data_IF_007087910781
#
_entry.id   IF_007087910781
#
_cell.length_a   1.000
_cell.length_b   1.000
_cell.length_c   1.000
_cell.angle_alpha   90.00
_cell.angle_beta   90.00
_cell.angle_gamma   90.00
#
_symmetry.space_group_name_H-M   'P 1'
#
loop_
_entity.id
_entity.type
_entity.pdbx_description
1 polymer ?
#
# COMPACT_ATOMS: atom_id res chain seq x y z
N UNK A 1 -22.06 -7.51 4.82
CA UNK A 1 -21.84 -8.71 5.09
C UNK A 1 -23.18 -9.20 5.60
N UNK A 2 -23.08 -10.94 5.24
CA UNK A 2 -24.06 -11.80 6.18
C UNK A 2 -23.35 -12.34 6.88
N UNK A 3 -23.61 -13.01 8.06
CA UNK A 3 -23.18 -14.04 8.98
C UNK A 3 -24.24 -15.62 8.64
N UNK A 4 -23.69 -16.50 9.32
CA UNK A 4 -24.03 -17.59 9.17
C UNK A 4 -24.24 -17.97 10.94
N UNK A 5 -25.18 -18.97 11.21
CA UNK A 5 -25.05 -19.21 12.49
C UNK A 5 -24.31 -20.83 12.30
N UNK A 6 -23.36 -21.10 13.34
CA UNK A 6 -22.85 -22.18 13.67
C UNK A 6 -23.54 -23.38 14.45
N UNK A 7 -23.75 -24.24 13.42
CA UNK A 7 -25.18 -25.49 13.80
C UNK A 7 -24.73 -26.31 15.24
N UNK A 8 -25.41 -26.28 16.44
CA UNK A 8 -25.18 -26.94 17.87
C UNK A 8 -24.43 -25.76 18.29
N UNK A 9 -24.40 -24.30 18.07
CA UNK A 9 -23.94 -23.22 18.88
C UNK A 9 -24.65 -21.97 18.77
N UNK A 10 -24.18 -20.95 19.65
CA UNK A 10 -24.83 -20.03 19.54
C UNK A 10 -23.32 -18.76 18.88
N UNK A 11 -22.39 -19.24 17.90
CA UNK A 11 -21.60 -18.58 17.48
C UNK A 11 -22.35 -18.40 16.18
N UNK A 12 -21.61 -17.17 15.48
CA UNK A 12 -22.11 -16.49 14.42
C UNK A 12 -20.73 -16.35 13.91
N UNK A 13 -20.98 -16.71 12.53
CA UNK A 13 -19.31 -15.96 11.43
C UNK A 13 -19.53 -15.27 10.32
N UNK A 14 -18.78 -14.61 9.95
CA UNK A 14 -18.92 -14.15 8.94
C UNK A 14 -18.81 -14.61 7.17
N UNK A 15 -19.82 -14.18 6.07
CA UNK A 15 -20.02 -15.54 5.12
C UNK A 15 -19.89 -14.32 3.74
N UNK A 16 -19.13 -15.16 3.18
CA UNK A 16 -19.18 -14.19 1.16
C UNK A 16 -19.81 -15.69 1.12
N UNK A 17 -20.55 -15.23 -0.44
CA UNK A 17 -21.52 -16.09 -0.96
C UNK A 17 -22.38 -15.45 -2.11
N UNK A 18 -22.67 -16.29 -2.98
CA UNK A 18 -23.19 -15.67 -4.29
C UNK A 18 -25.09 -16.49 -3.96
N UNK A 19 -25.62 -16.63 -4.61
CA UNK A 19 -27.12 -17.10 -5.12
C UNK A 19 -27.27 -16.99 -6.20
N UNK A 20 -27.30 -18.12 -7.03
CA UNK A 20 -27.51 -18.15 -8.22
C UNK A 20 -28.72 -19.06 -8.94
N UNK A 21 -29.92 -18.08 -10.12
CA UNK A 21 -30.85 -18.79 -9.71
C UNK A 21 -30.57 -20.16 -10.84
N UNK A 22 -31.54 -20.92 -10.52
CA UNK A 22 -31.51 -22.54 -11.20
C UNK A 22 -32.51 -22.22 -12.27
N UNK A 23 -32.15 -22.25 -13.48
CA UNK A 23 -33.03 -21.99 -14.99
C UNK A 23 -33.41 -23.47 -14.89
N UNK A 24 -35.05 -23.88 -15.53
CA UNK A 24 -35.24 -24.52 -15.87
C UNK A 24 -36.09 -24.49 -16.87
N UNK A 25 -36.24 -24.44 -18.53
CA UNK A 25 -37.02 -24.15 -19.84
C UNK A 25 -36.98 -22.60 -19.88
N UNK A 26 -36.31 -21.99 -19.81
CA UNK A 26 -36.44 -20.39 -19.36
C UNK A 26 -37.30 -19.88 -17.82
N UNK A 27 -37.35 -20.80 -16.90
CA UNK A 27 -38.35 -20.13 -15.78
C UNK A 27 -37.31 -20.85 -14.88
N UNK A 28 -37.50 -19.74 -13.61
CA UNK A 28 -36.37 -19.73 -12.62
C UNK A 28 -37.48 -21.04 -11.34
N UNK A 29 -36.28 -22.17 -11.30
CA UNK A 29 -37.55 -23.45 -10.53
C UNK A 29 -36.47 -23.24 -9.31
N UNK A 30 -35.66 -22.47 -9.23
CA UNK A 30 -34.65 -22.94 -7.75
C UNK A 30 -33.84 -21.61 -7.41
N UNK A 31 -33.10 -21.74 -6.67
CA UNK A 31 -31.69 -20.63 -6.27
C UNK A 31 -30.91 -22.07 -5.78
N UNK A 32 -29.63 -21.73 -5.67
CA UNK A 32 -28.34 -22.34 -5.28
C UNK A 32 -27.68 -21.37 -4.47
N UNK A 33 -27.07 -21.13 -3.10
CA UNK A 33 -26.70 -20.51 -2.48
C UNK A 33 -25.18 -21.04 -2.25
N UNK A 34 -24.13 -20.54 -2.59
CA UNK A 34 -22.31 -21.21 -2.40
C UNK A 34 -22.02 -19.99 -1.23
N UNK A 35 -21.97 -20.23 -0.36
CA UNK A 35 -21.67 -19.68 0.88
C UNK A 35 -20.20 -19.96 1.70
N UNK A 36 -18.92 -19.26 1.89
CA UNK A 36 -17.65 -19.51 2.19
C UNK A 36 -17.35 -18.69 3.69
N UNK A 37 -17.16 -19.43 4.51
CA UNK A 37 -16.66 -18.86 5.78
C UNK A 37 -15.32 -17.75 5.50
N UNK A 38 -15.66 -16.45 5.97
CA UNK A 38 -14.38 -15.68 5.65
C UNK A 38 -13.42 -14.98 7.46
N UNK A 39 -13.87 -16.14 8.39
CA UNK A 39 -13.10 -15.44 9.24
C UNK A 39 -11.71 -14.97 9.45
N UNK A 40 -11.06 -15.77 9.23
CA UNK A 40 -9.66 -16.34 9.02
C UNK A 40 -9.26 -15.14 8.19
N UNK A 41 -10.06 -14.65 6.74
CA UNK A 41 -9.57 -13.59 6.07
C UNK A 41 -9.94 -12.32 6.62
N UNK A 42 -11.01 -11.94 7.28
CA UNK A 42 -10.96 -11.10 8.09
C UNK A 42 -10.32 -10.54 8.95
N UNK A 43 -10.06 -11.72 10.13
CA UNK A 43 -8.98 -11.27 11.46
C UNK A 43 -7.35 -11.42 10.39
N UNK A 44 -7.11 -11.81 9.54
CA UNK A 44 -5.68 -11.88 8.86
C UNK A 44 -5.70 -9.80 8.53
N UNK A 45 -7.22 -9.35 7.78
CA UNK A 45 -6.96 -7.78 7.47
C UNK A 45 -6.91 -7.27 8.74
N UNK A 46 -7.80 -7.26 9.53
CA UNK A 46 -7.77 -6.60 10.56
C UNK A 46 -6.71 -6.49 11.51
N UNK A 47 -5.55 -7.63 11.93
CA UNK A 47 -4.29 -7.73 11.82
C UNK A 47 -3.81 -7.12 10.94
N UNK A 48 -3.76 -7.47 9.97
CA UNK A 48 -2.64 -6.67 9.07
C UNK A 48 -2.90 -4.49 9.19
N UNK A 49 -4.43 -4.52 9.17
CA UNK A 49 -4.64 -2.81 9.22
C UNK A 49 -4.66 -2.40 11.00
N UNK A 50 -4.38 -2.83 11.87
CA UNK A 50 -3.72 -2.62 12.86
C UNK A 50 -2.27 -2.96 13.11
N UNK A 51 -1.50 -3.59 12.46
CA UNK A 51 0.19 -3.41 12.13
C UNK A 51 0.29 -2.42 11.39
N UNK A 52 0.03 -2.22 10.55
CA UNK A 52 0.12 -0.81 9.41
C UNK A 52 -0.39 0.73 9.94
N UNK A 53 -1.47 0.76 10.87
CA UNK A 53 -1.68 1.94 11.85
C UNK A 53 -0.46 2.34 12.96
N UNK A 54 -0.12 0.69 13.96
CA UNK A 54 0.86 0.92 15.20
C UNK A 54 2.32 1.15 14.44
N UNK A 55 2.29 0.90 13.20
CA UNK A 55 4.20 0.67 12.58
C UNK A 55 4.51 1.91 11.82
N UNK A 56 3.04 2.83 10.66
CA UNK A 56 3.52 3.86 10.32
C UNK A 56 3.99 3.26 9.15
N UNK A 57 3.92 2.30 8.78
CA UNK A 57 4.14 1.39 7.62
C UNK A 57 2.86 1.18 6.59
N UNK A 58 2.69 1.87 5.62
CA UNK A 58 1.90 1.81 4.59
C UNK A 58 1.76 0.90 3.58
N UNK A 59 1.45 0.15 3.36
CA UNK A 59 1.51 -0.80 1.68
C UNK A 59 1.09 -0.29 0.49
N UNK A 60 1.21 0.01 -0.47
CA UNK A 60 0.77 0.11 -1.94
C UNK A 60 1.19 -0.78 -2.81
N UNK A 61 0.61 -0.26 -4.22
CA UNK A 61 0.27 -0.64 -5.40
C UNK A 61 0.26 0.18 -6.19
N UNK A 62 1.32 -0.68 -7.41
CA UNK A 62 1.48 0.59 -8.81
C UNK A 62 0.58 -0.91 -9.75
N UNK A 63 -0.45 -0.07 -10.22
CA UNK A 63 -1.36 -0.89 -11.22
C UNK A 63 -0.99 -0.12 -12.39
N UNK A 64 -0.66 -0.97 -13.29
CA UNK A 64 0.55 -0.75 -14.62
C UNK A 64 -0.85 -0.74 -15.91
N UNK A 65 -2.06 -1.30 -15.59
CA UNK A 65 -2.98 -1.04 -16.37
C UNK A 65 -3.40 0.23 -16.62
N UNK A 66 -3.81 1.12 -15.14
CA UNK A 66 -4.22 2.45 -15.10
C UNK A 66 -3.21 3.41 -15.00
N UNK A 67 -1.78 2.77 -14.99
CA UNK A 67 -0.75 3.96 -14.50
C UNK A 67 -1.07 4.98 -13.16
N UNK A 68 -1.31 3.82 -12.10
CA UNK A 68 -1.86 4.72 -10.69
C UNK A 68 -1.18 4.17 -9.49
N UNK A 69 -0.86 4.81 -8.43
CA UNK A 69 -0.80 4.11 -7.47
C UNK A 69 -2.21 4.18 -6.40
N UNK A 70 -2.39 2.85 -6.03
CA UNK A 70 -3.41 2.55 -4.90
C UNK A 70 -2.72 2.73 -3.67
N UNK A 71 -3.57 3.41 -2.60
CA UNK A 71 -2.63 3.34 -1.07
C UNK A 71 -4.06 3.18 -0.46
N UNK A 72 -3.90 2.47 0.87
CA UNK A 72 -5.00 2.74 2.26
C UNK A 72 -5.41 3.71 2.55
N UNK A 73 -6.70 3.63 2.52
CA UNK A 73 -7.10 4.92 3.33
C UNK A 73 -6.77 5.55 4.09
N UNK A 74 -6.36 6.88 4.27
CA UNK A 74 -6.16 7.66 5.08
C UNK A 74 -4.13 8.29 4.93
N UNK A 75 -4.02 7.27 3.76
CA UNK A 75 -2.42 7.59 3.60
C UNK A 75 -1.99 8.77 2.62
N UNK A 76 -2.95 9.05 1.82
CA UNK A 76 -2.70 10.12 1.50
C UNK A 76 -3.63 11.36 1.69
N UNK A 77 -4.06 11.40 2.72
CA UNK A 77 -4.03 12.67 3.47
C UNK A 77 -3.08 13.27 4.45
N UNK A 78 -1.70 12.55 4.24
CA UNK A 78 -0.66 13.49 5.00
C UNK A 78 0.27 13.94 3.49
N UNK A 79 -0.09 14.01 1.86
CA UNK A 79 0.67 14.59 1.18
C UNK A 79 -0.24 15.52 0.70
N UNK A 80 -2.26 15.94 1.51
CA UNK A 80 -3.06 16.80 1.41
C UNK A 80 -4.04 16.57 0.73
N UNK A 81 -4.36 15.24 0.43
CA UNK A 81 -5.84 14.88 -0.56
C UNK A 81 -6.80 14.46 0.80
N UNK A 82 -7.86 14.51 0.29
CA UNK A 82 -9.64 14.09 0.78
C UNK A 82 -9.11 12.52 1.44
N UNK A 83 -9.12 12.49 2.21
CA UNK A 83 -9.57 11.07 3.08
C UNK A 83 -10.48 9.95 2.01
N UNK A 84 -10.94 10.11 1.43
CA UNK A 84 -11.85 9.17 0.54
C UNK A 84 -10.93 9.30 -0.52
N UNK A 85 -9.60 9.76 -1.11
CA UNK A 85 -9.26 9.37 -2.01
C UNK A 85 -8.10 8.46 -1.43
N UNK A 86 -7.94 7.39 -1.95
CA UNK A 86 -7.08 6.25 -2.52
C UNK A 86 -6.18 5.59 -3.50
N UNK A 87 -6.25 6.40 -4.58
CA UNK A 87 -5.42 6.20 -5.94
C UNK A 87 -5.27 7.87 -6.30
N UNK A 88 -3.81 7.70 -6.83
CA UNK A 88 -3.18 8.74 -7.85
C UNK A 88 -2.28 8.42 -8.45
N UNK A 89 -2.38 9.49 -9.62
CA UNK A 89 -1.46 8.90 -10.88
C UNK A 89 -0.34 9.13 -10.75
N UNK A 90 0.55 8.57 -11.46
CA UNK A 90 1.85 8.86 -11.60
C UNK A 90 2.83 9.84 -11.34
N UNK A 91 1.47 10.86 -12.38
CA UNK A 91 2.49 12.36 -12.44
C UNK A 91 1.98 12.95 -11.07
N UNK A 92 0.79 12.83 -10.60
CA UNK A 92 0.35 13.53 -9.09
C UNK A 92 1.31 12.80 -8.10
N UNK A 93 1.63 11.77 -7.84
CA UNK A 93 2.97 11.15 -7.25
C UNK A 93 4.11 11.93 -7.01
N UNK A 94 4.48 12.41 -8.53
CA UNK A 94 5.65 12.72 -9.43
C UNK A 94 5.82 14.36 -8.33
N UNK A 95 4.85 14.63 -8.79
CA UNK A 95 4.74 16.52 -7.91
C UNK A 95 4.99 16.49 -6.21
N UNK A 96 3.93 15.33 -5.75
CA UNK A 96 5.10 14.99 -4.62
C UNK A 96 6.31 14.88 -4.05
N UNK A 97 7.10 14.40 -4.72
CA UNK A 97 8.78 14.16 -4.75
C UNK A 97 9.70 15.20 -4.96
N UNK A 98 10.32 15.39 -3.99
CA UNK A 98 11.29 16.70 -3.95
C UNK A 98 12.28 16.94 -5.73
N UNK A 99 12.31 18.17 -6.03
CA UNK A 99 12.68 18.55 -7.28
C UNK A 99 14.20 17.77 -7.74
N UNK A 100 15.18 17.86 -6.46
CA UNK A 100 15.99 17.20 -6.70
C UNK A 100 16.16 15.80 -7.11
N UNK A 101 15.27 15.00 -6.15
CA UNK A 101 14.98 13.54 -6.30
C UNK A 101 14.16 13.18 -7.08
N UNK A 102 13.71 13.88 -8.14
CA UNK A 102 12.47 13.15 -8.85
C UNK A 102 13.43 12.74 -10.35
N UNK A 103 14.32 13.03 -10.57
CA UNK A 103 15.04 12.33 -11.65
C UNK A 103 15.55 11.16 -11.34
N UNK A 104 16.51 11.03 -10.48
CA UNK A 104 16.95 9.64 -10.13
C UNK A 104 15.66 8.45 -10.02
N UNK A 105 14.41 9.19 -9.54
CA UNK A 105 13.59 8.14 -8.58
C UNK A 105 12.89 7.30 -10.21
N UNK A 106 12.48 8.52 -11.43
CA UNK A 106 11.99 7.96 -12.06
C UNK A 106 12.83 7.28 -13.15
N UNK A 107 13.85 7.22 -13.11
CA UNK A 107 15.00 6.28 -13.68
C UNK A 107 14.68 4.94 -12.99
N UNK A 108 14.82 4.77 -11.79
CA UNK A 108 14.66 3.67 -11.10
C UNK A 108 13.44 2.81 -11.00
N UNK A 109 12.35 3.64 -10.96
CA UNK A 109 10.95 3.21 -11.09
C UNK A 109 10.83 2.49 -12.05
N UNK A 110 11.05 3.52 -13.77
CA UNK A 110 11.22 3.09 -15.20
C UNK A 110 12.11 1.49 -15.16
N UNK A 111 13.27 1.14 -14.58
CA UNK A 111 13.55 0.00 -14.43
C UNK A 111 12.58 -0.95 -13.58
N UNK A 112 12.13 -0.82 -12.42
CA UNK A 112 11.02 -1.70 -12.04
C UNK A 112 10.02 -1.89 -12.98
N UNK A 113 9.65 -0.96 -13.82
CA UNK A 113 8.16 -1.67 -14.85
C UNK A 113 8.96 -2.24 -15.69
N UNK A 114 10.00 -2.21 -16.10
CA UNK A 114 11.25 -2.55 -17.24
C UNK A 114 11.24 -4.18 -17.01
N UNK A 115 11.20 -4.55 -15.80
CA UNK A 115 11.07 -5.84 -15.01
C UNK A 115 12.82 -5.66 -15.46
N UNK A 116 13.78 -5.15 -14.86
CA UNK A 116 15.24 -5.09 -15.40
C UNK A 116 15.53 -5.08 -13.74
N UNK A 117 14.51 -4.77 -12.09
CA UNK A 117 14.61 -5.34 -11.20
C UNK A 117 13.90 -5.99 -10.44
N UNK A 118 13.73 -6.35 -9.90
CA UNK A 118 12.66 -7.68 -9.08
C UNK A 118 12.10 -7.14 -7.84
N UNK A 119 12.66 -6.31 -7.22
CA UNK A 119 13.01 -5.48 -6.01
C UNK A 119 13.52 -4.27 -6.10
N UNK A 120 13.06 -3.22 -5.46
CA UNK A 120 13.89 -2.11 -5.22
C UNK A 120 13.58 -1.65 -3.92
N UNK A 121 14.51 -0.47 -3.51
CA UNK A 121 14.74 0.24 -2.33
C UNK A 121 14.90 1.94 -2.28
N UNK A 122 13.77 2.70 -2.26
CA UNK A 122 14.15 4.36 -2.62
C UNK A 122 13.99 4.85 -1.68
N UNK A 123 15.14 5.39 -1.65
CA UNK A 123 15.06 6.86 0.04
C UNK A 123 14.93 8.14 -0.84
N UNK A 124 13.77 8.95 -0.31
CA UNK A 124 13.90 10.29 -1.26
C UNK A 124 12.74 10.97 -0.40
N UNK A 125 12.95 12.47 0.03
CA UNK A 125 11.49 13.57 -0.26
C UNK A 125 10.44 13.84 -0.39
N UNK A 126 9.78 13.62 -0.16
CA UNK A 126 8.61 13.54 -0.07
C UNK A 126 7.30 14.81 0.40
N UNK A 127 6.97 15.71 0.06
CA UNK A 127 6.46 16.76 0.75
C UNK A 127 4.64 16.71 1.51
N UNK A 128 4.64 16.87 2.41
CA UNK A 128 3.00 16.62 3.49
C UNK A 128 2.36 17.73 3.00
N UNK A 129 1.20 17.41 3.95
CA UNK A 129 0.35 18.05 3.85
C UNK A 129 0.30 19.77 4.35
N UNK A 130 1.96 20.17 4.83
CA UNK A 130 2.10 21.46 5.49
C UNK A 130 3.23 21.97 4.67
N UNK A 131 3.06 21.24 3.35
CA UNK A 131 4.20 21.60 2.45
C UNK A 131 6.02 21.28 2.34
N UNK A 132 5.98 20.93 4.00
CA UNK A 132 7.71 20.52 4.29
C UNK A 132 7.68 18.86 3.64
N UNK A 133 9.22 19.12 3.54
CA UNK A 133 9.99 17.75 2.94
C UNK A 133 9.99 16.31 3.86
N UNK A 134 9.43 15.45 4.35
CA UNK A 134 10.34 14.17 4.82
C UNK A 134 10.34 13.61 4.44
N UNK A 135 11.45 12.77 4.73
CA UNK A 135 12.19 11.80 4.32
C UNK A 135 11.17 10.01 4.65
N UNK A 136 11.37 9.49 3.35
CA UNK A 136 10.27 8.71 3.30
C UNK A 136 11.15 7.55 2.40
N UNK A 137 11.33 6.41 3.09
CA UNK A 137 11.30 4.65 2.54
C UNK A 137 10.45 3.82 1.61
N UNK A 138 10.59 3.91 0.31
CA UNK A 138 10.11 2.79 -0.27
C UNK A 138 10.56 1.41 -0.71
N UNK A 139 9.67 0.46 -0.63
CA UNK A 139 10.59 -0.99 -0.72
C UNK A 139 9.51 -1.64 -1.79
N UNK A 140 9.40 -1.73 -2.64
CA UNK A 140 8.71 -2.72 -3.83
C UNK A 140 9.21 -3.68 -4.59
N UNK A 141 8.55 -4.95 -4.79
CA UNK A 141 8.75 -6.26 -5.41
C UNK A 141 7.51 -6.28 -6.87
N UNK A 142 8.01 -6.50 -7.75
CA UNK A 142 7.33 -7.35 -9.18
C UNK A 142 6.59 -8.28 -8.49
N UNK A 143 5.20 -8.52 -8.79
CA UNK A 143 4.37 -9.76 -8.64
C UNK A 143 3.88 -9.94 -9.74
N UNK A 144 4.35 -10.90 -10.55
CA UNK A 144 3.77 -11.92 -11.69
C UNK A 144 2.74 -12.67 -11.55
N UNK A 145 1.49 -12.58 -11.82
CA UNK A 145 0.42 -14.18 -12.40
C UNK A 145 -0.28 -14.66 -11.17
N UNK A 146 -0.76 -13.37 -10.37
CA UNK A 146 -2.05 -13.70 -9.76
C UNK A 146 -3.37 -14.30 -10.52
N UNK A 147 -3.46 -13.72 -12.34
CA UNK A 147 -4.39 -14.66 -13.09
C UNK A 147 -3.86 -14.45 -14.28
N UNK A 148 -4.23 -15.49 -15.24
CA UNK A 148 -3.60 -15.39 -16.70
C UNK A 148 -3.84 -14.12 -17.52
N UNK A 149 -4.18 -13.25 -16.95
CA UNK A 149 -4.35 -11.81 -17.97
C UNK A 149 -3.70 -10.80 -16.97
N UNK A 150 -3.28 -11.20 -16.22
CA UNK A 150 -2.60 -9.70 -15.47
C UNK A 150 -1.37 -9.23 -15.74
N UNK A 151 -1.24 -7.81 -16.17
CA UNK A 151 -0.05 -7.52 -16.44
C UNK A 151 0.38 -7.35 -15.10
N UNK A 152 1.45 -7.33 -14.88
CA UNK A 152 2.72 -6.83 -13.99
C UNK A 152 2.23 -6.04 -12.87
N UNK A 153 2.04 -6.15 -11.41
CA UNK A 153 1.83 -5.39 -10.68
C UNK A 153 2.80 -5.46 -9.89
N UNK A 154 3.28 -3.91 -9.34
CA UNK A 154 4.27 -3.47 -8.54
C UNK A 154 3.56 -3.45 -7.27
N UNK A 155 4.13 -4.22 -6.15
CA UNK A 155 3.07 -3.95 -4.87
C UNK A 155 4.74 -3.76 -3.98
N UNK A 156 4.20 -2.93 -2.42
CA UNK A 156 4.95 -2.37 -2.17
C UNK A 156 4.79 -1.94 -0.55
N UNK A 157 5.91 -1.55 0.09
CA UNK A 157 5.20 -0.77 1.70
C UNK A 157 6.14 0.82 1.30
N UNK A 158 5.71 1.42 2.12
CA UNK A 158 6.32 2.88 2.67
C UNK A 158 6.29 3.13 4.15
N UNK A 159 7.50 3.86 4.43
CA UNK A 159 7.30 4.32 6.09
C UNK A 159 8.55 5.65 5.98
N UNK A 160 7.82 6.42 6.84
CA UNK A 160 8.93 7.72 6.98
C UNK A 160 10.04 6.98 7.93
N UNK A 161 10.84 7.52 7.37
CA UNK A 161 12.72 7.71 7.91
C UNK A 161 12.11 9.10 8.32
N UNK A 162 12.28 9.89 8.98
CA UNK A 162 12.24 11.49 9.19
C UNK A 162 13.22 11.39 10.05
N UNK A 163 12.85 10.46 11.24
CA UNK A 163 13.24 10.52 12.74
C UNK A 163 14.64 9.57 12.61
N UNK A 164 14.83 9.12 11.71
CA UNK A 164 15.95 8.23 11.31
C UNK A 164 17.18 9.00 10.57
N UNK A 165 16.77 9.95 10.19
CA UNK A 165 17.77 10.88 9.02
C UNK A 165 17.55 11.99 9.99
N UNK A 166 16.78 12.77 10.92
CA UNK A 166 17.47 13.60 12.00
C UNK A 166 18.19 13.07 12.94
N UNK A 167 18.42 12.14 13.62
CA UNK A 167 19.34 11.29 14.54
C UNK A 167 20.14 11.46 13.49
N UNK A 168 20.42 11.20 12.69
CA UNK A 168 21.93 10.99 11.96
C UNK A 168 22.63 12.55 11.39
N UNK A 169 22.03 12.94 11.72
CA UNK A 169 22.45 14.44 11.23
C UNK A 169 22.86 15.02 12.71
N UNK A 170 21.97 14.99 13.29
CA UNK A 170 22.41 15.24 15.09
C UNK A 170 23.65 14.85 15.19
N UNK A 171 23.87 13.40 15.12
CA UNK A 171 25.08 12.78 15.45
C UNK A 171 26.32 13.24 14.64
N UNK A 172 25.80 13.47 13.37
CA UNK A 172 26.87 13.92 12.49
C UNK A 172 27.69 15.54 12.98
N UNK A 173 26.15 16.19 13.44
CA UNK A 173 26.78 17.47 13.39
C UNK A 173 27.59 17.51 15.03
N UNK A 174 27.17 16.84 15.98
CA UNK A 174 27.96 16.77 17.27
C UNK A 174 29.62 15.76 17.10
N UNK A 175 29.71 15.29 16.23
CA UNK A 175 31.11 14.76 16.05
C UNK A 175 32.05 15.95 15.46
N UNK A 176 31.35 16.50 14.35
CA UNK A 176 32.19 17.82 13.77
C UNK A 176 32.55 18.70 14.51
N UNK A 177 31.72 19.36 15.71
CA UNK A 177 31.43 19.82 16.91
C UNK A 177 32.83 19.38 17.88
N UNK A 178 32.71 18.63 18.07
CA UNK A 178 33.88 17.52 18.95
C UNK A 178 35.40 17.43 18.10
N UNK A 179 35.04 17.01 17.10
CA UNK A 179 36.92 17.36 16.27
C UNK A 179 37.09 18.48 15.88
N UNK A 180 36.67 19.75 16.01
CA UNK A 180 36.75 21.03 16.00
C UNK A 180 36.94 21.82 17.49
N UNK A 181 36.81 21.21 18.56
CA UNK A 181 36.89 21.51 19.44
C UNK A 181 38.70 20.86 20.15
N UNK A 182 38.83 19.23 19.85
CA UNK A 182 40.39 19.08 19.96
C UNK A 182 41.50 19.99 19.08
N UNK A 183 40.97 21.25 18.74
CA UNK A 183 42.23 21.77 17.85
C UNK A 183 42.39 22.82 18.24
#
# INVERSE_FOLDING_TARGET
>A
GAFMKEVHSDKYFPVSGEIVPIFSREEITGMALSARNISDEEMQKRFFDMAVDESAIYPWQFDMETNCFIFPQGFLVRLGYDEAVTTISREEMDRTIHPDDIKEIRVLFDKALSGEEESTRLNFRQRNVKGEYEWWEYRSSIVTGLTQDSLYNILGVCQSIQRYKTAEQEMREARDKALQADK
#
